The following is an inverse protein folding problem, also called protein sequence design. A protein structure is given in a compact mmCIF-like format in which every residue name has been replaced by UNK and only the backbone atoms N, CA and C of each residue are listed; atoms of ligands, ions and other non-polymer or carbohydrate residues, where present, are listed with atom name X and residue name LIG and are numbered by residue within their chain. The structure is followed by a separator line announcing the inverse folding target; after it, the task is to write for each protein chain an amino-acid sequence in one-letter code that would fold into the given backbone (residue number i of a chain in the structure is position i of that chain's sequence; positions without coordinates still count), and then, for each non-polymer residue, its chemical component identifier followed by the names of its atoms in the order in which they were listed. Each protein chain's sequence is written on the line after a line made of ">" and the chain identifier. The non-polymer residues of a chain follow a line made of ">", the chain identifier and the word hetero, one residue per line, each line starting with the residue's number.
data_IF_572419369856
#
_entry.id   IF_572419369856
#
_cell.length_a   1.000
_cell.length_b   1.000
_cell.length_c   1.000
_cell.angle_alpha   90.00
_cell.angle_beta   90.00
_cell.angle_gamma   90.00
#
_symmetry.space_group_name_H-M   'P 1'
#
loop_
_entity.id
_entity.type
_entity.pdbx_description
1 polymer ?
#
# COMPACT_ATOMS: atom_id res chain seq x y z
N UNK A 1 29.36 13.65 -15.43
CA UNK A 1 28.88 12.18 -16.29
C UNK A 1 27.08 12.84 -16.25
N UNK A 2 26.91 12.04 -17.36
CA UNK A 2 25.12 12.83 -17.65
C UNK A 2 24.30 12.22 -16.67
N UNK A 3 23.17 13.28 -16.60
CA UNK A 3 22.17 12.55 -16.02
C UNK A 3 21.07 11.93 -16.33
N UNK A 4 20.41 10.84 -15.76
CA UNK A 4 20.18 9.74 -16.15
C UNK A 4 18.60 10.11 -16.70
N UNK A 5 17.96 10.40 -17.81
CA UNK A 5 16.22 10.75 -18.42
C UNK A 5 15.91 9.34 -17.35
N UNK A 6 14.67 10.30 -16.90
CA UNK A 6 13.51 9.46 -16.31
C UNK A 6 12.50 9.43 -17.29
N UNK A 7 11.47 8.53 -16.95
CA UNK A 7 10.03 7.84 -17.62
C UNK A 7 9.31 8.68 -17.13
N UNK A 8 8.75 10.12 -17.14
CA UNK A 8 7.17 10.72 -16.47
C UNK A 8 6.27 9.98 -17.78
N UNK A 9 5.12 9.25 -16.94
CA UNK A 9 3.76 8.72 -17.85
C UNK A 9 2.44 9.76 -17.13
N UNK A 10 1.90 10.44 -17.75
CA UNK A 10 1.46 11.43 -17.38
C UNK A 10 -0.02 11.03 -17.35
N UNK A 11 -1.04 10.87 -16.28
CA UNK A 11 -2.51 10.40 -16.05
C UNK A 11 -3.11 12.10 -15.04
N UNK A 12 -4.08 12.42 -15.21
CA UNK A 12 -4.41 13.48 -14.62
C UNK A 12 -5.52 13.19 -13.49
N UNK A 13 -4.68 13.20 -12.35
CA UNK A 13 -5.46 13.59 -11.00
C UNK A 13 -3.96 13.73 -9.85
N UNK A 14 -4.58 14.24 -8.45
CA UNK A 14 -3.79 15.30 -7.53
C UNK A 14 -2.50 13.95 -6.92
N UNK A 15 -2.44 12.98 -7.51
CA UNK A 15 -1.90 11.61 -6.08
C UNK A 15 -0.42 10.63 -7.16
N UNK A 16 0.18 10.72 -6.52
CA UNK A 16 1.54 9.88 -7.12
C UNK A 16 1.88 8.57 -6.58
N UNK A 17 2.22 7.49 -6.87
CA UNK A 17 2.93 6.59 -6.20
C UNK A 17 4.36 6.30 -7.14
N UNK A 18 5.06 6.42 -6.35
CA UNK A 18 6.47 5.99 -6.65
C UNK A 18 7.12 4.72 -5.99
N UNK A 19 7.98 4.18 -7.22
CA UNK A 19 8.94 2.92 -6.93
C UNK A 19 10.02 3.20 -6.52
N UNK A 20 10.80 2.77 -5.26
CA UNK A 20 12.32 3.20 -5.28
C UNK A 20 12.85 1.85 -4.35
N UNK A 21 14.19 1.94 -4.29
CA UNK A 21 15.14 0.97 -4.35
C UNK A 21 16.21 1.16 -3.51
N UNK A 22 16.51 0.66 -2.02
CA UNK A 22 17.34 0.94 -1.09
C UNK A 22 18.85 0.23 -1.43
N UNK A 23 19.76 1.44 -1.47
CA UNK A 23 20.92 1.08 -1.86
C UNK A 23 21.73 0.94 -1.45
N UNK A 24 23.14 0.49 -1.08
CA UNK A 24 24.74 0.13 0.01
C UNK A 24 25.22 1.01 -1.27
N UNK A 25 26.43 2.10 -0.06
CA UNK A 25 27.83 2.69 -0.97
C UNK A 25 28.84 1.87 -0.03
N UNK A 26 29.89 1.13 -0.35
CA UNK A 26 31.10 0.91 -0.08
C UNK A 26 31.78 2.18 -0.13
N UNK A 27 32.63 2.59 1.25
CA UNK A 27 33.51 3.38 1.90
C UNK A 27 33.01 4.41 2.55
N UNK A 28 33.25 4.47 4.12
CA UNK A 28 33.37 6.21 4.38
C UNK A 28 34.67 6.46 4.32
N UNK A 29 35.04 7.95 4.87
CA UNK A 29 35.86 8.23 5.83
C UNK A 29 34.44 8.51 7.31
N UNK A 30 35.13 8.44 8.39
CA UNK A 30 35.25 9.05 10.01
C UNK A 30 34.09 9.85 10.32
N UNK A 31 33.32 9.93 11.36
CA UNK A 31 32.72 10.62 12.12
C UNK A 31 33.07 11.56 12.48
N UNK A 32 31.73 12.44 12.72
CA UNK A 32 31.83 13.72 13.86
C UNK A 32 30.37 13.71 14.36
N UNK A 33 30.44 13.81 15.66
CA UNK A 33 29.40 13.97 16.74
C UNK A 33 28.95 15.25 16.52
N UNK A 34 27.32 15.30 16.79
CA UNK A 34 26.87 16.87 16.98
C UNK A 34 26.13 16.24 18.05
N UNK A 35 25.76 17.28 19.26
CA UNK A 35 24.61 17.16 20.72
C UNK A 35 23.74 17.07 20.19
N UNK A 36 22.76 16.14 21.27
CA UNK A 36 21.35 16.06 21.77
C UNK A 36 21.40 18.06 22.10
N UNK A 37 20.38 18.33 21.40
CA UNK A 37 19.58 19.52 22.15
C UNK A 37 18.37 18.90 22.83
N UNK A 38 17.81 19.06 23.53
CA UNK A 38 16.58 18.57 24.75
C UNK A 38 15.77 20.20 24.43
N UNK A 39 14.83 20.99 23.50
CA UNK A 39 13.81 21.22 23.89
C UNK A 39 12.35 21.23 23.85
N UNK A 40 11.94 20.72 25.21
CA UNK A 40 10.72 20.95 25.24
C UNK A 40 9.83 22.19 24.44
N UNK A 41 9.08 21.80 23.49
CA UNK A 41 7.98 23.43 23.57
C UNK A 41 6.92 22.47 23.27
N UNK A 42 5.55 22.75 24.81
CA UNK A 42 4.35 22.77 24.74
C UNK A 42 3.65 23.91 24.06
N UNK A 43 2.85 23.27 23.14
CA UNK A 43 1.77 23.82 22.60
C UNK A 43 0.38 23.72 22.61
N UNK A 44 -0.22 24.64 23.26
CA UNK A 44 -1.79 24.59 23.68
C UNK A 44 -2.84 24.13 22.89
N UNK A 45 -3.77 23.60 23.42
CA UNK A 45 -5.33 23.28 22.41
C UNK A 45 -5.82 24.14 22.58
N UNK A 46 -6.63 24.49 21.00
CA UNK A 46 -7.45 25.57 21.10
C UNK A 46 -8.64 25.07 20.05
N UNK A 47 -9.73 24.92 20.50
CA UNK A 47 -11.07 24.59 20.10
C UNK A 47 -11.63 25.43 18.85
N UNK A 48 -11.72 25.37 17.66
CA UNK A 48 -12.76 26.02 16.83
C UNK A 48 -13.96 25.55 16.09
N UNK A 49 -15.34 25.78 16.73
CA UNK A 49 -16.03 25.66 16.46
C UNK A 49 -16.90 25.79 14.93
N UNK A 50 -17.57 24.78 14.07
CA UNK A 50 -17.79 24.84 12.92
C UNK A 50 -18.87 25.89 12.40
N UNK A 51 -19.52 25.13 10.98
CA UNK A 51 -20.25 25.80 9.77
C UNK A 51 -19.69 25.27 8.84
N UNK A 52 -20.18 25.03 7.78
CA UNK A 52 -21.47 24.39 6.76
C UNK A 52 -21.08 24.66 5.38
N UNK A 53 -20.90 24.68 4.39
CA UNK A 53 -22.02 24.18 4.21
C UNK A 53 -21.41 23.21 2.33
N UNK A 54 -21.98 22.12 1.97
CA UNK A 54 -22.19 21.22 1.12
C UNK A 54 -20.95 20.77 -0.04
N UNK A 55 -20.42 19.65 -0.45
CA UNK A 55 -21.58 18.93 -0.89
C UNK A 55 -21.51 17.30 -0.28
N UNK A 56 -23.10 16.95 -0.05
CA UNK A 56 -23.46 15.55 -0.17
C UNK A 56 -23.51 14.90 -1.24
N UNK A 57 -23.03 14.04 -1.33
CA UNK A 57 -23.72 12.54 -2.21
C UNK A 57 -25.41 12.79 -2.75
N UNK A 58 -24.99 11.98 -4.19
CA UNK A 58 -26.12 11.68 -4.54
C UNK A 58 -25.45 10.01 -4.49
N UNK A 59 -26.04 9.18 -3.66
CA UNK A 59 -26.13 7.60 -3.60
C UNK A 59 -27.42 7.32 -3.79
N UNK A 60 -27.47 6.97 -5.54
CA UNK A 60 -28.72 5.84 -5.82
C UNK A 60 -28.30 4.76 -5.24
N UNK A 61 -29.64 4.70 -4.00
CA UNK A 61 -29.83 3.01 -3.12
C UNK A 61 -30.64 2.67 -4.41
N UNK A 62 -30.18 1.48 -5.32
CA UNK A 62 -30.67 0.91 -5.65
C UNK A 62 -30.20 -0.70 -4.79
N UNK A 63 -31.65 -1.38 -3.75
CA UNK A 63 -31.78 -2.33 -3.47
C UNK A 63 -32.12 -3.37 -4.08
N UNK A 64 -31.01 -4.44 -4.86
CA UNK A 64 -31.13 -4.80 -5.77
C UNK A 64 -30.54 -5.49 -5.21
N UNK A 65 -30.70 -7.14 -4.51
CA UNK A 65 -30.10 -8.37 -4.41
C UNK A 65 -29.67 -8.91 -5.65
N UNK A 66 -28.55 -8.91 -6.28
CA UNK A 66 -27.77 -9.48 -7.34
C UNK A 66 -27.64 -10.32 -6.67
N UNK A 67 -28.39 -11.54 -7.00
CA UNK A 67 -27.72 -12.99 -7.49
C UNK A 67 -26.56 -13.45 -7.98
N UNK A 68 -25.32 -13.82 -7.28
CA UNK A 68 -24.03 -13.83 -7.54
C UNK A 68 -24.42 -14.63 -9.22
N UNK A 69 -24.38 -13.45 -10.35
CA UNK A 69 -23.76 -13.79 -11.57
C UNK A 69 -22.72 -14.45 -12.00
N UNK A 70 -23.08 -16.01 -12.28
CA UNK A 70 -21.98 -17.13 -12.67
C UNK A 70 -21.58 -16.29 -14.22
N UNK A 71 -20.93 -15.35 -14.62
CA UNK A 71 -20.28 -14.49 -15.94
C UNK A 71 -19.43 -15.69 -15.72
N UNK A 72 -18.60 -16.47 -16.94
CA UNK A 72 -17.59 -17.26 -17.34
C UNK A 72 -16.53 -16.28 -17.38
N UNK A 73 -15.59 -15.91 -16.65
CA UNK A 73 -14.38 -14.72 -16.66
C UNK A 73 -13.56 -15.64 -16.88
N UNK A 74 -12.78 -15.24 -18.27
CA UNK A 74 -11.57 -15.71 -18.35
C UNK A 74 -10.45 -15.24 -17.62
N UNK A 75 -10.01 -15.78 -16.62
CA UNK A 75 -8.53 -15.04 -15.64
C UNK A 75 -7.67 -15.08 -16.74
N UNK A 76 -7.04 -13.98 -16.62
CA UNK A 76 -5.81 -13.76 -17.03
C UNK A 76 -4.35 -13.62 -16.15
N UNK A 77 -2.96 -14.32 -16.01
CA UNK A 77 -2.42 -13.53 -15.22
C UNK A 77 -1.82 -12.22 -15.61
N UNK A 78 -1.82 -11.06 -14.16
CA UNK A 78 -1.00 -10.15 -15.03
C UNK A 78 0.34 -10.09 -15.40
N UNK A 79 1.27 -8.82 -15.62
CA UNK A 79 2.42 -9.07 -15.49
C UNK A 79 3.05 -8.96 -14.35
N UNK A 80 2.19 -8.46 -13.23
CA UNK A 80 3.02 -8.89 -11.57
C UNK A 80 2.41 -10.22 -11.02
N UNK A 81 3.10 -10.53 -10.58
CA UNK A 81 2.76 -11.74 -10.03
C UNK A 81 2.23 -12.00 -9.01
N UNK A 82 1.03 -12.79 -8.50
CA UNK A 82 0.07 -12.73 -8.05
C UNK A 82 -1.17 -11.71 -8.37
N UNK A 83 -1.31 -11.04 -9.26
CA UNK A 83 -2.48 -10.54 -9.72
C UNK A 83 -2.81 -10.93 -10.82
N UNK A 84 -4.26 -10.38 -11.09
CA UNK A 84 -4.61 -11.52 -12.59
C UNK A 84 -5.42 -10.03 -12.89
N UNK A 85 -6.16 -10.46 -14.16
CA UNK A 85 -7.28 -9.98 -14.84
C UNK A 85 -8.38 -10.55 -15.20
N UNK A 86 -9.45 -10.32 -14.73
CA UNK A 86 -10.45 -10.69 -14.98
C UNK A 86 -10.99 -10.31 -16.45
N UNK A 87 -11.96 -10.66 -17.45
CA UNK A 87 -11.71 -10.61 -19.03
C UNK A 87 -12.99 -10.48 -18.59
N UNK A 88 -14.02 -9.82 -19.58
CA UNK A 88 -15.27 -9.41 -19.21
C UNK A 88 -15.76 -8.70 -20.06
N UNK A 89 -17.31 -8.17 -19.74
CA UNK A 89 -17.50 -7.11 -20.41
C UNK A 89 -17.13 -5.91 -20.37
N UNK A 90 -16.61 -5.53 -18.95
CA UNK A 90 -15.40 -4.42 -18.57
C UNK A 90 -14.29 -5.45 -17.31
N UNK A 91 -12.84 -5.01 -17.74
CA UNK A 91 -11.71 -5.60 -17.32
C UNK A 91 -11.92 -5.22 -15.62
N UNK A 92 -11.67 -6.35 -14.88
CA UNK A 92 -11.56 -5.99 -13.86
C UNK A 92 -9.87 -6.35 -13.09
N UNK A 93 -9.16 -6.17 -12.26
CA UNK A 93 -8.46 -6.27 -11.49
C UNK A 93 -8.55 -7.02 -10.58
N UNK A 94 -8.04 -8.33 -10.20
CA UNK A 94 -8.37 -9.46 -9.18
C UNK A 94 -7.11 -9.93 -8.53
N UNK A 95 -7.19 -10.45 -7.14
CA UNK A 95 -6.51 -11.02 -6.51
C UNK A 95 -6.73 -12.28 -5.78
N UNK A 96 -5.99 -13.53 -5.99
CA UNK A 96 -6.43 -14.85 -5.64
C UNK A 96 -6.81 -14.76 -4.24
N UNK A 97 -7.90 -14.80 -3.32
CA UNK A 97 -8.57 -15.22 -1.98
C UNK A 97 -7.76 -16.12 -1.50
N UNK A 98 -7.43 -15.79 -0.13
CA UNK A 98 -6.35 -16.95 0.28
C UNK A 98 -7.73 -17.45 1.64
N UNK A 99 -8.64 -17.01 1.89
CA UNK A 99 -9.64 -17.09 2.77
C UNK A 99 -11.38 -17.30 2.01
N UNK A 100 -11.18 -18.19 1.17
CA UNK A 100 -12.12 -18.45 0.56
C UNK A 100 -13.78 -18.31 1.07
N UNK A 101 -15.21 -17.26 0.68
CA UNK A 101 -16.27 -17.45 1.23
C UNK A 101 -16.15 -16.47 2.27
N UNK A 102 -15.26 -15.45 1.81
CA UNK A 102 -15.36 -14.44 2.86
C UNK A 102 -15.15 -13.22 2.10
N UNK A 103 -15.23 -12.08 2.50
CA UNK A 103 -15.08 -10.89 1.72
C UNK A 103 -15.17 -9.95 3.23
N UNK A 104 -14.28 -9.46 2.34
CA UNK A 104 -13.86 -8.10 3.60
C UNK A 104 -14.41 -6.77 3.83
N UNK A 105 -14.83 -6.11 2.46
CA UNK A 105 -15.38 -5.03 2.90
C UNK A 105 -16.89 -4.88 1.34
N UNK A 106 -17.51 -6.04 1.17
CA UNK A 106 -18.28 -6.21 0.74
C UNK A 106 -17.94 -6.40 -0.83
N UNK A 107 -16.54 -6.14 -1.61
CA UNK A 107 -16.21 -6.69 -2.55
C UNK A 107 -17.05 -7.69 -3.87
N UNK A 108 -16.83 -7.41 -4.76
CA UNK A 108 -17.48 -8.61 -6.15
C UNK A 108 -16.33 -9.83 -5.87
N UNK A 109 -16.80 -11.40 -5.76
CA UNK A 109 -15.70 -12.23 -5.93
C UNK A 109 -16.35 -13.27 -7.12
N UNK A 110 -15.27 -13.56 -7.59
CA UNK A 110 -15.43 -14.42 -8.93
C UNK A 110 -15.04 -15.83 -8.33
N UNK A 111 -16.07 -16.99 -8.37
CA UNK A 111 -15.76 -18.58 -8.36
C UNK A 111 -15.27 -19.17 -9.46
N UNK A 112 -13.78 -19.84 -9.83
CA UNK A 112 -13.54 -20.42 -10.38
C UNK A 112 -13.43 -22.30 -10.07
N UNK A 113 -13.85 -23.28 -11.01
CA UNK A 113 -14.10 -24.10 -10.28
C UNK A 113 -13.01 -25.46 -11.35
N UNK A 114 -12.04 -25.34 -10.78
CA UNK A 114 -10.56 -26.17 -11.22
C UNK A 114 -11.02 -27.78 -11.36
N UNK A 115 -11.24 -28.13 -12.69
CA UNK A 115 -11.00 -29.45 -12.76
C UNK A 115 -9.78 -29.90 -13.05
N UNK A 116 -9.20 -30.18 -12.14
CA UNK A 116 -8.09 -30.91 -12.42
C UNK A 116 -8.25 -32.31 -12.89
N UNK A 117 -7.76 -32.75 -13.95
CA UNK A 117 -7.92 -33.90 -14.30
C UNK A 117 -6.92 -34.85 -13.44
N UNK A 118 -7.80 -36.22 -13.09
CA UNK A 118 -7.07 -37.30 -12.46
C UNK A 118 -7.58 -37.64 -10.86
N UNK A 119 -8.04 -37.08 -10.09
CA UNK A 119 -9.06 -36.71 -9.00
C UNK A 119 -10.16 -36.20 -8.73
N UNK A 120 -11.45 -36.93 -8.85
CA UNK A 120 -12.94 -36.27 -8.55
C UNK A 120 -12.69 -35.25 -7.08
N UNK A 121 -11.99 -34.20 -6.98
CA UNK A 121 -11.87 -33.09 -5.73
C UNK A 121 -11.89 -31.94 -7.02
N UNK A 122 -13.05 -31.46 -7.15
CA UNK A 122 -13.42 -30.13 -7.64
C UNK A 122 -13.08 -28.78 -6.75
N UNK A 123 -11.73 -28.64 -7.21
CA UNK A 123 -11.37 -27.59 -5.67
C UNK A 123 -11.83 -25.96 -6.87
N UNK A 124 -12.95 -25.36 -6.08
CA UNK A 124 -13.21 -23.69 -5.99
C UNK A 124 -12.26 -23.37 -5.92
N UNK A 125 -11.62 -22.13 -6.44
CA UNK A 125 -10.80 -21.02 -6.83
C UNK A 125 -11.22 -19.98 -6.60
N UNK A 126 -11.15 -19.03 -5.68
CA UNK A 126 -11.91 -17.96 -5.30
C UNK A 126 -10.80 -16.45 -5.53
N UNK A 127 -11.34 -15.55 -6.74
CA UNK A 127 -10.57 -14.63 -7.05
C UNK A 127 -11.51 -13.51 -5.98
N UNK A 128 -10.77 -11.92 -5.89
CA UNK A 128 -11.88 -10.78 -5.45
C UNK A 128 -11.39 -9.51 -6.35
N UNK A 129 -12.35 -8.75 -6.69
CA UNK A 129 -11.98 -8.13 -7.05
C UNK A 129 -11.26 -6.60 -6.77
N UNK A 130 -10.26 -6.50 -6.75
CA UNK A 130 -9.64 -5.24 -6.12
C UNK A 130 -9.55 -3.75 -6.87
N UNK A 131 -10.76 -2.86 -6.02
CA UNK A 131 -10.64 -2.14 -6.89
C UNK A 131 -9.88 -0.74 -7.14
N UNK A 132 -9.33 0.56 -7.99
CA UNK A 132 -8.47 1.03 -8.13
C UNK A 132 -9.05 2.09 -7.25
N UNK A 133 -10.04 2.66 -7.30
CA UNK A 133 -10.61 3.73 -6.96
C UNK A 133 -10.62 3.87 -5.41
N UNK A 134 -10.22 2.61 -4.55
CA UNK A 134 -9.97 2.23 -3.11
C UNK A 134 -8.88 2.45 -2.91
N UNK A 135 -8.28 1.63 -3.95
CA UNK A 135 -6.70 1.07 -3.04
C UNK A 135 -5.27 1.62 -4.42
N UNK A 136 -5.00 2.82 -3.23
CA UNK A 136 -4.14 3.45 -4.08
C UNK A 136 -2.62 2.85 -5.17
N UNK A 137 -2.42 1.54 -4.24
CA UNK A 137 -1.80 0.10 -4.94
C UNK A 137 -2.30 -0.04 -6.30
N UNK A 138 -3.79 -0.15 -6.40
CA UNK A 138 -4.53 -0.90 -7.72
C UNK A 138 -4.45 0.26 -8.40
N UNK A 139 -4.92 1.44 -8.20
CA UNK A 139 -4.47 2.32 -9.14
C UNK A 139 -3.10 2.35 -9.72
N UNK A 140 -2.32 2.46 -8.62
CA UNK A 140 -0.47 2.16 -9.20
C UNK A 140 -0.57 1.11 -10.53
N UNK A 141 -1.24 -0.11 -9.71
CA UNK A 141 -0.57 -1.28 -10.71
C UNK A 141 -1.15 -0.82 -12.24
N UNK A 142 -2.64 -0.83 -12.27
CA UNK A 142 -3.47 -0.24 -13.52
C UNK A 142 -3.02 0.97 -14.19
N UNK A 143 -2.19 1.77 -13.63
CA UNK A 143 -1.57 3.24 -14.43
C UNK A 143 -0.22 2.95 -15.04
N UNK A 144 0.59 1.65 -14.40
CA UNK A 144 1.37 1.02 -15.35
C UNK A 144 2.74 0.92 -14.33
N UNK A 145 2.61 0.99 -12.96
CA UNK A 145 3.95 0.79 -12.57
C UNK A 145 4.67 0.06 -12.99
N UNK A 146 6.19 -0.41 -13.47
CA UNK A 146 6.84 -1.24 -13.90
C UNK A 146 7.43 -2.16 -12.41
N UNK A 147 7.38 -1.76 -11.37
CA UNK A 147 8.16 -2.42 -10.40
C UNK A 147 7.34 -2.26 -9.26
N UNK A 148 6.51 -3.30 -8.59
CA UNK A 148 6.22 -2.97 -7.27
C UNK A 148 6.25 -3.92 -6.14
N UNK A 149 7.67 -4.80 -6.52
CA UNK A 149 8.65 -5.42 -5.46
C UNK A 149 7.27 -6.30 -4.63
N UNK A 150 6.01 -6.12 -4.23
CA UNK A 150 5.67 -7.19 -3.28
C UNK A 150 5.18 -8.26 -4.32
N UNK A 151 5.65 -9.69 -4.17
CA UNK A 151 5.77 -10.72 -5.05
C UNK A 151 5.37 -11.80 -4.17
N UNK A 152 4.11 -13.50 -4.49
CA UNK A 152 4.30 -13.81 -3.51
C UNK A 152 5.85 -14.87 -3.57
N UNK A 153 5.79 -14.87 -1.56
CA UNK A 153 6.41 -15.05 -0.99
C UNK A 153 7.09 -13.89 0.01
N UNK A 154 6.95 -12.42 -0.63
CA UNK A 154 7.57 -11.78 -0.37
C UNK A 154 7.15 -11.31 1.21
N UNK A 155 8.45 -10.51 2.09
CA UNK A 155 8.13 -10.20 3.15
C UNK A 155 7.34 -8.49 2.92
N UNK A 156 6.55 -7.80 3.83
CA UNK A 156 5.95 -7.07 3.14
C UNK A 156 5.78 -5.87 4.51
N UNK A 157 5.97 -4.28 4.55
CA UNK A 157 5.52 -3.34 6.09
C UNK A 157 4.86 -2.76 5.33
N UNK A 158 3.84 -2.45 5.84
CA UNK A 158 2.85 -1.87 5.19
C UNK A 158 2.64 -0.58 6.39
N UNK A 159 2.83 0.67 5.89
CA UNK A 159 2.49 1.55 6.66
C UNK A 159 1.00 2.60 6.35
N UNK A 160 0.40 2.85 7.16
CA UNK A 160 -0.90 3.06 7.10
C UNK A 160 -1.88 2.38 6.80
N UNK A 161 -2.11 0.82 7.42
CA UNK A 161 -3.12 -0.07 6.97
C UNK A 161 -4.16 0.40 7.52
N UNK A 162 -4.94 1.65 7.63
CA UNK A 162 -6.51 1.84 8.29
C UNK A 162 -7.00 0.89 8.18
N UNK A 163 -8.27 0.20 8.26
CA UNK A 163 -9.29 -0.79 8.10
C UNK A 163 -8.75 -2.26 7.77
N UNK A 164 -7.61 -2.19 6.82
CA UNK A 164 -6.74 -3.13 5.93
C UNK A 164 -7.66 -3.50 4.60
N UNK A 165 -8.58 -2.62 4.08
CA UNK A 165 -9.24 -2.60 2.90
C UNK A 165 -8.17 -3.29 1.70
N UNK A 166 -6.85 -2.36 1.84
CA UNK A 166 -5.66 -2.87 0.68
C UNK A 166 -5.03 -3.88 1.14
N UNK A 167 -4.68 -3.91 2.43
CA UNK A 167 -3.89 -5.17 2.84
C UNK A 167 -3.93 -6.26 3.02
N UNK A 168 -5.93 -6.58 2.98
CA UNK A 168 -6.02 -7.86 2.51
C UNK A 168 -5.28 -8.14 1.50
N UNK A 169 -5.65 -7.55 0.03
CA UNK A 169 -5.29 -7.51 -1.35
C UNK A 169 -4.02 -7.94 -0.92
N UNK A 170 -3.18 -7.39 -0.90
CA UNK A 170 -1.59 -7.40 -0.38
C UNK A 170 -1.06 -8.64 0.00
N UNK A 171 -2.16 -8.79 1.03
CA UNK A 171 -2.08 -10.35 1.65
C UNK A 171 -2.34 -11.38 1.24
N UNK A 172 -3.39 -11.45 -0.23
CA UNK A 172 -3.52 -12.25 -1.22
C UNK A 172 -2.30 -12.29 -1.86
N UNK A 173 -1.88 -11.49 -2.51
CA UNK A 173 -0.72 -10.97 -3.52
C UNK A 173 0.55 -12.15 -2.94
N UNK A 174 0.88 -11.54 -1.11
CA UNK A 174 2.21 -12.53 -1.08
C UNK A 174 1.63 -13.94 -0.60
N UNK A 175 0.36 -14.13 -0.70
CA UNK A 175 -0.32 -15.67 -0.52
C UNK A 175 0.89 -16.31 1.12
N UNK A 176 0.29 -17.56 1.31
CA UNK A 176 0.52 -17.94 2.87
C UNK A 176 1.86 -18.23 3.04
N UNK A 177 2.99 -18.38 2.12
CA UNK A 177 4.05 -18.04 2.51
C UNK A 177 5.03 -17.12 2.74
N UNK A 178 4.18 -16.02 2.13
CA UNK A 178 4.47 -14.25 2.45
C UNK A 178 4.23 -13.63 4.26
N UNK A 179 4.43 -12.73 4.32
CA UNK A 179 4.12 -12.25 5.45
C UNK A 179 3.82 -10.32 5.50
N UNK A 180 2.67 -10.21 5.95
CA UNK A 180 2.23 -8.42 5.71
C UNK A 180 2.19 -8.21 7.36
N UNK A 181 3.38 -7.15 7.31
CA UNK A 181 3.10 -6.63 8.69
C UNK A 181 2.80 -5.09 8.31
N UNK A 182 1.06 -4.72 9.23
CA UNK A 182 0.37 -4.08 8.88
C UNK A 182 0.34 -2.75 10.18
N UNK A 183 0.83 -2.15 10.28
CA UNK A 183 1.23 -0.59 11.01
C UNK A 183 0.03 0.08 10.80
N UNK A 184 -0.68 0.15 12.00
CA UNK A 184 -1.61 1.36 12.15
C UNK A 184 -1.90 1.88 13.49
N UNK A 185 -2.17 3.43 13.42
CA UNK A 185 -1.87 4.54 14.82
C UNK A 185 -3.57 4.26 15.09
N UNK A 186 -4.55 4.19 14.02
CA UNK A 186 -5.89 4.25 15.39
C UNK A 186 -6.48 3.24 15.83
N UNK A 187 -6.51 2.92 17.20
CA UNK A 187 -7.42 2.23 17.92
C UNK A 187 -8.75 1.83 17.23
N UNK A 188 -9.64 2.81 16.43
CA UNK A 188 -10.97 1.80 15.81
C UNK A 188 -10.26 1.08 14.49
N UNK A 189 -9.68 1.77 13.69
CA UNK A 189 -9.43 1.27 12.43
C UNK A 189 -8.26 -0.30 12.79
N UNK A 190 -7.79 -0.35 13.85
CA UNK A 190 -7.13 -1.17 14.17
C UNK A 190 -7.98 -2.41 14.43
N UNK A 191 -9.36 -2.04 15.45
CA UNK A 191 -10.18 -2.82 15.37
C UNK A 191 -10.68 -3.87 14.30
N UNK A 192 -10.66 -3.10 13.42
CA UNK A 192 -11.21 -3.36 12.08
C UNK A 192 -9.95 -4.49 11.62
N UNK A 193 -9.04 -3.96 11.23
CA UNK A 193 -7.40 -4.46 11.05
C UNK A 193 -7.13 -5.98 12.02
N UNK A 194 -7.57 -5.97 12.85
CA UNK A 194 -7.46 -7.36 14.10
C UNK A 194 -8.35 -8.43 13.50
N UNK A 195 -9.60 -7.63 13.16
CA UNK A 195 -10.57 -8.62 12.51
C UNK A 195 -10.31 -9.33 11.38
N UNK A 196 -9.54 -8.31 10.24
CA UNK A 196 -9.40 -8.77 9.29
C UNK A 196 -8.01 -9.81 9.19
N UNK A 197 -7.24 -9.60 10.15
CA UNK A 197 -6.42 -10.25 9.95
C UNK A 197 -6.68 -11.84 11.36
N UNK A 198 -7.72 -11.89 11.74
CA UNK A 198 -7.80 -13.31 12.54
C UNK A 198 -8.19 -14.26 11.20
N UNK A 199 -9.10 -13.29 10.16
CA UNK A 199 -9.11 -14.38 9.07
C UNK A 199 -7.70 -15.29 8.16
N UNK A 200 -6.32 -13.78 8.03
CA UNK A 200 -6.04 -13.75 6.94
C UNK A 200 -4.30 -14.13 8.15
N UNK A 201 -3.75 -15.24 8.43
CA UNK A 201 -2.98 -15.82 9.12
C UNK A 201 -1.33 -15.57 8.74
N UNK A 202 -1.39 -15.08 7.53
CA UNK A 202 -0.16 -14.31 7.11
C UNK A 202 -0.13 -12.59 7.18
N UNK A 203 -0.86 -12.18 7.97
CA UNK A 203 -0.92 -10.59 7.92
C UNK A 203 -0.84 -10.37 9.96
N UNK A 204 -0.14 -9.84 10.13
CA UNK A 204 0.15 -9.53 12.06
C UNK A 204 -0.07 -8.04 11.87
N UNK A 205 -0.71 -7.49 12.76
CA UNK A 205 -1.42 -6.26 13.42
C UNK A 205 -0.57 -5.61 13.82
N UNK A 206 -0.23 -4.39 13.72
CA UNK A 206 0.51 -3.66 14.82
C UNK A 206 -0.19 -2.53 14.76
N UNK A 207 -0.68 -1.86 16.17
CA UNK A 207 -1.55 -0.73 16.31
C UNK A 207 -0.33 -0.02 17.27
N UNK A 208 0.14 0.53 16.35
CA UNK A 208 1.58 1.72 16.51
C UNK A 208 1.88 2.87 15.42
N UNK A 209 2.31 3.67 16.29
CA UNK A 209 2.67 5.05 15.57
C UNK A 209 4.05 4.62 14.57
N UNK A 210 3.70 4.70 13.56
CA UNK A 210 5.10 4.58 12.36
C UNK A 210 6.21 5.46 13.09
N UNK A 211 5.82 6.74 13.28
CA UNK A 211 6.80 7.55 13.91
C UNK A 211 7.86 7.21 14.70
N UNK A 212 7.51 6.11 15.12
CA UNK A 212 8.38 5.41 16.52
C UNK A 212 8.35 3.90 16.45
N UNK A 213 9.40 3.49 15.04
CA UNK A 213 9.63 1.94 14.94
C UNK A 213 10.47 1.27 15.68
N UNK A 214 11.27 1.95 16.82
CA UNK A 214 11.82 1.77 17.57
C UNK A 214 10.76 0.47 18.57
N UNK A 215 9.50 0.82 18.66
CA UNK A 215 8.36 0.90 19.93
C UNK A 215 7.66 -1.21 19.30
N UNK A 216 7.92 -1.01 17.83
CA UNK A 216 7.22 -2.62 17.27
C UNK A 216 8.46 -3.16 16.82
N UNK A 217 10.14 -2.97 16.95
CA UNK A 217 11.06 -3.88 16.63
C UNK A 217 11.26 -5.06 17.08
N UNK A 218 10.47 -5.46 18.09
CA UNK A 218 10.35 -6.82 18.59
C UNK A 218 9.41 -8.02 17.79
N UNK A 219 8.63 -7.10 17.37
CA UNK A 219 7.58 -7.75 15.93
C UNK A 219 7.93 -7.90 14.54
N UNK A 220 8.57 -6.98 14.10
CA UNK A 220 8.91 -7.08 13.26
C UNK A 220 10.05 -7.44 12.36
N UNK A 221 10.24 -8.41 11.87
CA UNK A 221 11.70 -9.05 10.92
C UNK A 221 12.06 -7.84 9.60
N UNK A 222 13.19 -8.26 9.39
CA UNK A 222 13.55 -7.82 7.73
C UNK A 222 12.57 -8.24 6.83
N UNK A 223 12.12 -6.83 6.20
CA UNK A 223 11.34 -6.91 4.97
C UNK A 223 11.75 -6.91 3.69
N UNK A 224 11.48 -6.88 2.52
CA UNK A 224 11.64 -7.37 1.23
C UNK A 224 11.14 -5.66 0.62
N UNK A 225 10.04 -5.54 1.33
CA UNK A 225 9.31 -4.35 0.62
C UNK A 225 8.38 -3.21 1.68
N UNK A 226 8.36 -2.18 1.27
CA UNK A 226 8.10 -1.27 2.30
C UNK A 226 6.91 -0.67 1.07
N UNK A 227 5.58 -0.67 1.92
CA UNK A 227 4.17 0.14 1.24
C UNK A 227 3.93 1.21 1.95
N UNK A 228 4.11 2.17 2.19
CA UNK A 228 3.93 3.57 2.42
C UNK A 228 2.15 4.53 1.80
N UNK A 229 1.12 4.32 2.97
CA UNK A 229 -0.03 5.22 2.30
C UNK A 229 -0.21 6.21 3.86
N UNK A 230 0.60 6.58 4.31
CA UNK A 230 -0.06 7.85 5.47
C UNK A 230 0.30 8.59 4.86
N UNK A 231 -0.66 9.38 5.25
CA UNK A 231 -1.37 11.02 4.93
C UNK A 231 -0.31 11.93 5.68
N UNK A 232 0.41 12.02 6.03
CA UNK A 232 1.45 12.97 6.81
C UNK A 232 2.37 13.87 6.53
N UNK A 233 3.01 14.99 6.92
CA UNK A 233 3.50 15.94 6.16
C UNK A 233 4.98 15.72 6.28
N UNK A 234 5.24 14.75 7.68
CA UNK A 234 6.82 14.16 7.43
C UNK A 234 6.67 13.40 7.23
N UNK A 235 5.94 12.23 6.32
CA UNK A 235 5.77 11.02 5.28
C UNK A 235 7.66 10.30 4.75
N UNK A 236 8.14 11.20 4.78
CA UNK A 236 9.70 10.69 3.71
C UNK A 236 10.10 10.37 4.82
N UNK A 237 10.33 11.06 6.21
CA UNK A 237 10.84 10.96 7.86
C UNK A 237 10.66 9.39 7.70
N UNK A 238 9.72 9.24 8.23
CA UNK A 238 8.77 8.13 8.62
C UNK A 238 9.02 6.92 7.94
N UNK A 239 8.72 6.84 6.49
CA UNK A 239 9.35 6.03 5.47
C UNK A 239 11.06 6.06 5.39
N UNK A 240 11.43 6.59 5.86
CA UNK A 240 13.05 6.47 6.19
C UNK A 240 13.79 5.56 7.77
N UNK A 241 13.28 6.09 8.49
CA UNK A 241 13.48 5.43 10.17
C UNK A 241 12.57 4.01 9.56
N UNK A 242 11.44 3.77 9.20
CA UNK A 242 11.31 2.16 8.86
C UNK A 242 12.27 1.41 8.06
N UNK A 243 12.60 2.17 7.06
CA UNK A 243 13.49 1.73 5.83
C UNK A 243 15.22 1.18 6.15
N UNK A 244 15.64 2.11 7.07
CA UNK A 244 17.03 1.86 7.83
C UNK A 244 16.70 0.80 8.80
N UNK A 245 15.82 0.63 9.52
CA UNK A 245 15.52 -0.05 10.84
C UNK A 245 15.32 -1.76 10.11
N UNK A 246 14.35 -1.54 9.46
CA UNK A 246 13.43 -2.96 8.91
C UNK A 246 13.73 -3.48 7.24
N UNK A 247 14.13 -2.70 6.62
CA UNK A 247 14.06 -3.02 5.41
C UNK A 247 15.43 -3.85 4.33
N UNK A 248 15.56 -4.78 4.20
CA UNK A 248 17.27 -5.40 3.57
C UNK A 248 17.38 -4.02 2.49
N UNK A 249 19.35 -4.19 1.95
CA UNK A 249 19.95 -3.61 1.04
C UNK A 249 18.95 -3.96 -0.06
N UNK A 250 18.75 -3.43 -1.06
CA UNK A 250 18.04 -3.56 -2.21
C UNK A 250 16.79 -3.84 -1.89
N UNK A 251 16.18 -3.54 -1.09
CA UNK A 251 14.94 -3.73 -0.96
C UNK A 251 13.68 -2.55 -1.54
N UNK A 252 12.28 -3.36 -1.79
CA UNK A 252 11.57 -1.81 -2.73
C UNK A 252 10.92 -1.06 -1.80
N UNK A 253 10.62 0.21 -2.19
CA UNK A 253 9.49 1.13 -1.07
C UNK A 253 9.03 1.54 -2.12
N UNK A 254 7.53 1.61 -1.87
CA UNK A 254 6.95 2.09 -2.61
C UNK A 254 5.89 3.06 -1.48
N UNK A 255 5.72 4.33 -2.53
CA UNK A 255 5.41 5.67 -1.12
C UNK A 255 4.33 6.22 -2.43
N UNK A 256 3.11 5.88 -1.37
CA UNK A 256 1.88 7.04 -2.05
C UNK A 256 1.90 8.30 -1.25
N UNK A 257 2.01 9.23 -2.43
CA UNK A 257 2.05 10.95 -2.03
C UNK A 257 0.82 11.78 -2.38
N UNK A 258 0.03 12.25 -1.23
CA UNK A 258 -1.05 13.07 -1.59
C UNK A 258 -0.45 14.33 -0.97
N UNK A 259 -0.33 14.93 -2.31
CA UNK A 259 0.18 16.40 -2.56
C UNK A 259 -0.59 17.33 -0.94
N UNK A 260 -1.57 17.16 -1.54
CA UNK A 260 -2.93 18.10 -0.77
C UNK A 260 -2.59 17.77 0.76
N UNK A 261 -2.34 16.89 1.39
CA UNK A 261 -1.86 16.44 2.59
C UNK A 261 -0.37 16.86 3.23
N UNK A 262 0.27 17.09 2.57
CA UNK A 262 1.95 17.57 3.02
C UNK A 262 2.02 19.13 2.69
N UNK A 263 1.46 19.67 1.44
CA UNK A 263 1.36 20.95 1.74
C UNK A 263 0.19 21.11 1.13
N UNK A 264 -0.71 22.09 1.32
CA UNK A 264 -1.95 22.40 0.50
C UNK A 264 -1.83 23.48 -0.12
N UNK A 265 -1.07 24.52 0.09
CA UNK A 265 -0.35 25.82 -0.08
C UNK A 265 -0.19 25.86 -1.74
N UNK A 266 1.29 24.82 -1.58
CA UNK A 266 1.87 24.44 -2.89
C UNK A 266 1.16 23.95 -4.41
N UNK A 267 1.76 24.01 -5.33
CA UNK A 267 1.30 23.08 -6.48
C UNK A 267 1.84 21.41 -6.30
N UNK A 268 1.22 20.94 -6.97
CA UNK A 268 1.79 19.64 -6.58
C UNK A 268 2.93 19.09 -6.73
N UNK A 269 3.06 19.47 -8.22
CA UNK A 269 4.57 18.80 -8.50
C UNK A 269 6.00 19.30 -7.88
N UNK A 270 5.66 20.57 -7.72
CA UNK A 270 6.44 21.42 -6.55
C UNK A 270 6.39 20.21 -5.11
N UNK A 271 5.65 19.86 -4.75
CA UNK A 271 5.28 18.56 -3.33
C UNK A 271 6.39 17.54 -3.94
N UNK A 272 5.96 17.13 -4.82
CA UNK A 272 6.48 15.56 -5.21
C UNK A 272 7.91 15.81 -5.54
N UNK A 273 8.24 16.62 -6.21
CA UNK A 273 10.00 17.32 -6.13
C UNK A 273 10.75 17.35 -5.03
N UNK A 274 10.07 18.00 -4.29
CA UNK A 274 10.21 18.21 -2.60
C UNK A 274 10.45 16.62 -2.07
N UNK A 275 9.92 15.76 -2.09
CA UNK A 275 9.16 14.28 -1.46
C UNK A 275 10.12 13.59 -1.84
N UNK A 276 10.68 13.64 -3.15
CA UNK A 276 11.42 12.88 -3.70
C UNK A 276 13.08 13.03 -3.48
N UNK A 277 13.23 14.92 -3.15
CA UNK A 277 14.44 15.09 -2.66
C UNK A 277 14.79 14.11 -1.34
N UNK A 278 13.58 14.47 -0.25
CA UNK A 278 14.01 14.24 0.77
C UNK A 278 14.10 12.84 0.93
N UNK A 279 13.46 12.00 -0.32
CA UNK A 279 13.86 10.56 0.18
C UNK A 279 15.50 10.01 -0.29
N UNK A 280 15.46 10.76 -1.40
CA UNK A 280 17.20 10.76 -1.56
C UNK A 280 17.97 11.01 -0.58
N UNK A 281 17.98 11.85 0.08
CA UNK A 281 18.40 12.52 1.19
C UNK A 281 18.34 11.04 2.19
N UNK A 282 17.53 10.52 2.37
CA UNK A 282 16.99 9.23 3.19
C UNK A 282 18.01 8.23 2.65
N UNK A 283 18.60 8.11 1.39
CA UNK A 283 19.21 7.01 1.12
C UNK A 283 18.48 5.88 0.14
N UNK A 284 17.01 6.37 -0.07
CA UNK A 284 16.14 5.97 -0.89
C UNK A 284 16.55 6.21 -2.53
N UNK A 285 16.90 5.33 -3.41
CA UNK A 285 16.76 5.69 -4.94
C UNK A 285 15.93 5.69 -5.48
N UNK A 286 14.96 6.87 -5.95
CA UNK A 286 13.72 6.36 -6.95
C UNK A 286 13.87 6.07 -8.22
N UNK A 287 12.56 5.23 -8.75
CA UNK A 287 13.62 4.78 -9.75
C UNK A 287 12.03 4.72 -10.99
N UNK A 288 10.70 4.80 -10.34
CA UNK A 288 9.59 5.34 -11.07
C UNK A 288 8.82 6.22 -10.36
N UNK A 289 7.92 6.68 -10.95
CA UNK A 289 6.83 8.27 -10.56
C UNK A 289 6.07 7.90 -11.53
N UNK A 290 4.82 7.52 -10.64
CA UNK A 290 3.44 8.00 -11.71
C UNK A 290 2.19 8.71 -10.91
N UNK A 291 1.95 9.12 -12.03
CA UNK A 291 0.69 10.11 -11.55
C UNK A 291 -0.75 9.45 -11.96
N UNK A 292 -1.61 9.30 -10.74
CA UNK A 292 -2.78 8.76 -10.70
C UNK A 292 -3.80 9.87 -11.17
#
# INVERSE_FOLDING_TARGET
>A
MKDGDWKEKDVRSGEIIFSSIATEWHSHPEADAVETVEDEADFPEEEIVGGGEDFLEAAVVIVGDEEASQEEVDEEPHRHAGIFVARGKEDMLVTKNLCPGESVYGEKRISVENSSGADDNVSKTEYRVWNPFRSKLAAGVLGGLDEIFIKPGAKVLYLGAASGTSVSHVADIVGPTGTVFAVEFSHRSGRDLINMATHRTNVIPIIEDARHPLKYRMLVSMVDVIFADVAQPDQARIVGLNAHLFLKVGGGVVVSIKANCIDSTAAPEAVFAREVTKLREERIKPLEQLTL
#
